data_IF_473000324429
#
_entry.id   IF_473000324429
#
_cell.length_a   1.000
_cell.length_b   1.000
_cell.length_c   1.000
_cell.angle_alpha   90.00
_cell.angle_beta   90.00
_cell.angle_gamma   90.00
#
_symmetry.space_group_name_H-M   'P 1'
#
loop_
_entity.id
_entity.type
_entity.pdbx_description
1 polymer ?
#
# COMPACT_ATOMS: atom_id res chain seq x y z
N UNK A 1 29.34 -14.35 24.38
CA UNK A 1 27.94 -14.59 23.81
C UNK A 1 27.70 -13.21 23.46
N UNK A 2 27.72 -12.89 21.95
CA UNK A 2 27.24 -11.67 21.46
C UNK A 2 25.54 -11.06 21.94
N UNK A 3 25.44 -9.70 22.03
CA UNK A 3 23.66 -9.36 22.31
C UNK A 3 23.02 -9.81 21.26
N UNK A 4 21.73 -10.64 21.91
CA UNK A 4 20.80 -10.91 21.54
C UNK A 4 19.86 -9.60 20.46
N UNK A 5 19.99 -9.95 19.46
CA UNK A 5 19.19 -8.38 18.53
C UNK A 5 17.56 -8.45 18.84
N UNK A 6 17.18 -8.65 20.41
CA UNK A 6 15.68 -8.76 20.93
C UNK A 6 14.92 -7.73 20.51
N UNK A 7 15.68 -6.33 20.49
CA UNK A 7 14.73 -4.88 20.62
C UNK A 7 14.00 -5.02 19.00
N UNK A 8 14.47 -5.10 17.76
CA UNK A 8 14.23 -5.21 16.43
C UNK A 8 13.05 -6.24 16.32
N UNK A 9 13.08 -7.43 17.06
CA UNK A 9 11.64 -8.72 16.73
C UNK A 9 10.23 -7.96 17.47
N UNK A 10 10.43 -7.35 18.12
CA UNK A 10 9.06 -6.56 18.89
C UNK A 10 8.85 -4.94 17.39
N UNK A 11 9.26 -4.30 16.88
CA UNK A 11 9.34 -3.82 15.63
C UNK A 11 8.94 -4.07 14.44
N UNK A 12 9.01 -5.44 14.33
CA UNK A 12 8.65 -6.22 13.05
C UNK A 12 7.47 -7.01 13.19
N UNK A 13 7.10 -7.54 14.20
CA UNK A 13 6.30 -8.85 14.99
C UNK A 13 4.70 -8.16 15.05
N UNK A 14 4.14 -6.80 15.28
CA UNK A 14 2.90 -6.42 15.79
C UNK A 14 2.36 -5.25 16.09
N UNK A 15 1.14 -5.13 15.57
CA UNK A 15 0.53 -4.10 14.39
C UNK A 15 0.84 -2.75 13.50
N UNK A 16 2.29 -2.34 14.82
CA UNK A 16 2.75 -1.00 14.06
C UNK A 16 3.94 -1.83 13.43
N UNK A 17 3.99 -2.58 12.26
CA UNK A 17 4.85 -2.67 11.40
C UNK A 17 5.42 -1.28 10.79
N UNK A 18 6.66 -1.22 10.45
CA UNK A 18 7.05 -0.20 9.63
C UNK A 18 6.13 0.15 8.48
N UNK A 19 5.90 -0.92 8.08
CA UNK A 19 5.01 -1.43 6.52
C UNK A 19 3.11 -0.47 7.23
N UNK A 20 3.00 -1.00 8.30
CA UNK A 20 1.74 -0.24 8.64
C UNK A 20 1.72 1.25 8.75
N UNK A 21 3.15 1.55 9.02
CA UNK A 21 3.04 2.64 9.52
C UNK A 21 3.06 3.69 8.13
N UNK A 22 3.60 2.84 7.13
CA UNK A 22 3.86 3.65 5.36
C UNK A 22 2.46 3.65 4.40
N UNK A 23 2.06 2.39 4.91
CA UNK A 23 0.42 2.36 4.35
C UNK A 23 -0.63 3.20 5.11
N UNK A 24 -0.40 3.40 6.35
CA UNK A 24 -1.62 4.48 6.96
C UNK A 24 -1.01 5.88 6.25
N UNK A 25 0.35 6.25 6.45
CA UNK A 25 0.74 7.20 5.38
C UNK A 25 0.44 7.16 3.76
N UNK A 26 0.28 6.47 3.31
CA UNK A 26 -0.02 6.87 2.04
C UNK A 26 -1.88 6.87 1.76
N UNK A 27 -2.47 6.39 3.09
CA UNK A 27 -4.13 6.54 2.62
C UNK A 27 -4.08 8.05 3.27
N UNK A 28 -3.75 8.41 3.75
CA UNK A 28 -3.44 9.65 4.63
C UNK A 28 -3.41 10.68 3.15
N UNK A 29 -2.39 10.43 2.60
CA UNK A 29 -2.17 11.51 1.32
C UNK A 29 -3.51 11.12 0.61
N UNK A 30 -3.79 10.04 -0.40
CA UNK A 30 -4.79 9.72 -0.60
C UNK A 30 -6.35 10.53 -0.63
N UNK A 31 -6.40 10.16 0.61
CA UNK A 31 -7.68 11.14 0.74
C UNK A 31 -7.26 12.86 1.22
N UNK A 32 -6.59 13.06 1.59
CA UNK A 32 -6.00 14.34 0.99
C UNK A 32 -5.88 15.10 0.19
N UNK A 33 -5.69 14.13 -0.89
CA UNK A 33 -5.07 14.54 -2.06
C UNK A 33 -6.89 14.17 -2.85
N UNK A 34 -8.23 13.30 -2.75
CA UNK A 34 -9.19 13.25 -3.46
C UNK A 34 -9.84 14.11 -2.46
N UNK A 35 -10.21 14.42 -1.20
CA UNK A 35 -10.54 16.16 -0.72
C UNK A 35 -10.10 17.42 -1.40
N UNK A 36 -8.97 17.55 -2.01
CA UNK A 36 -8.70 18.47 -2.33
C UNK A 36 -9.60 18.48 -3.94
N UNK A 37 -9.63 17.62 -4.58
CA UNK A 37 -10.09 17.38 -6.09
C UNK A 37 -11.71 17.41 -5.56
N UNK A 38 -12.14 17.18 -4.90
CA UNK A 38 -13.35 17.53 -4.47
C UNK A 38 -13.92 18.95 -4.16
N UNK A 39 -12.64 19.57 -3.61
CA UNK A 39 -13.21 21.19 -2.84
C UNK A 39 -12.73 22.16 -3.83
N UNK A 40 -11.98 21.22 -5.09
CA UNK A 40 -12.01 22.23 -6.24
C UNK A 40 -12.68 22.07 -7.32
N UNK A 41 -13.94 23.34 -6.83
CA UNK A 41 -15.07 23.37 -8.46
C UNK A 41 -14.56 23.62 -9.42
N UNK A 42 -13.70 23.54 -10.08
CA UNK A 42 -13.27 23.66 -11.50
C UNK A 42 -12.90 22.62 -12.31
N UNK A 43 -14.10 21.59 -12.73
CA UNK A 43 -14.36 20.90 -13.80
C UNK A 43 -14.29 21.30 -14.91
N UNK A 44 -14.36 22.73 -15.28
CA UNK A 44 -14.27 22.89 -16.68
C UNK A 44 -12.88 23.37 -17.20
N UNK A 45 -11.68 23.51 -16.36
CA UNK A 45 -10.49 24.27 -17.15
C UNK A 45 -9.31 22.84 -16.93
N UNK A 46 -9.71 21.67 -16.64
CA UNK A 46 -8.99 20.89 -16.40
C UNK A 46 -8.90 19.09 -17.38
N UNK A 47 -10.09 19.34 -18.09
CA UNK A 47 -10.52 17.86 -19.21
C UNK A 47 -10.59 16.71 -18.73
N UNK A 48 -10.20 15.59 -19.16
CA UNK A 48 -9.98 14.21 -18.93
C UNK A 48 -9.48 13.88 -17.79
N UNK A 49 -8.17 14.82 -17.04
CA UNK A 49 -7.03 14.28 -16.13
C UNK A 49 -8.02 14.81 -14.83
N UNK A 50 -9.55 15.10 -14.58
CA UNK A 50 -10.46 15.24 -13.62
C UNK A 50 -10.70 14.46 -13.20
N UNK A 51 -11.01 13.27 -14.45
CA UNK A 51 -11.42 11.71 -13.93
C UNK A 51 -10.66 11.01 -13.71
N UNK A 52 -9.65 10.56 -14.63
CA UNK A 52 -8.88 9.37 -14.22
C UNK A 52 -7.62 9.83 -12.68
N UNK A 53 -6.69 11.07 -12.51
CA UNK A 53 -6.41 10.86 -11.20
C UNK A 53 -6.41 10.57 -10.09
N UNK A 54 -8.14 10.79 -9.59
CA UNK A 54 -8.68 10.66 -9.03
C UNK A 54 -9.55 9.04 -8.68
N UNK A 55 -9.75 8.38 -9.76
CA UNK A 55 -9.88 7.42 -10.00
C UNK A 55 -8.86 6.39 -9.66
N UNK A 56 -7.22 7.06 -10.05
CA UNK A 56 -6.03 5.91 -9.66
C UNK A 56 -5.88 6.46 -8.29
N UNK A 57 -6.20 7.56 -7.60
CA UNK A 57 -5.86 7.48 -6.03
C UNK A 57 -6.92 7.33 -5.17
N UNK A 58 -8.54 6.77 -6.06
CA UNK A 58 -9.03 6.24 -5.54
C UNK A 58 -8.28 3.93 -5.46
N UNK A 59 -7.93 3.84 -6.20
CA UNK A 59 -7.50 2.56 -6.51
C UNK A 59 -6.01 2.11 -5.68
N UNK A 60 -5.55 3.08 -5.68
CA UNK A 60 -4.44 3.12 -4.65
C UNK A 60 -4.88 3.31 -3.23
N UNK A 61 -5.83 4.03 -3.00
CA UNK A 61 -6.38 3.60 -1.46
C UNK A 61 -6.94 2.26 -0.96
N UNK A 62 -7.79 1.87 -2.16
CA UNK A 62 -7.91 0.93 -2.35
C UNK A 62 -7.24 -0.52 -1.89
N UNK A 63 -6.03 -0.53 -2.66
CA UNK A 63 -4.81 -1.00 -2.67
C UNK A 63 -4.50 -1.22 -1.08
N UNK A 64 -3.60 0.00 -1.06
CA UNK A 64 -3.46 0.15 0.36
C UNK A 64 -4.33 -0.57 1.55
N UNK A 65 -5.80 0.03 1.75
CA UNK A 65 -6.34 -0.37 2.40
C UNK A 65 -6.65 -2.02 2.78
N UNK A 66 -6.92 -2.83 1.47
CA UNK A 66 -7.08 -4.19 1.41
C UNK A 66 -5.74 -5.19 2.25
N UNK A 67 -4.25 -4.49 1.52
CA UNK A 67 -2.87 -4.85 2.54
C UNK A 67 -3.37 -4.75 3.57
N UNK A 68 -3.28 -3.72 4.22
CA UNK A 68 -3.31 -3.46 5.30
C UNK A 68 -4.70 -4.05 6.51
N UNK A 69 -5.75 -4.63 5.69
CA UNK A 69 -6.54 -5.28 5.97
C UNK A 69 -5.91 -6.63 6.24
N UNK A 70 -5.41 -7.30 5.07
CA UNK A 70 -4.20 -8.61 5.83
C UNK A 70 -3.10 -8.41 6.51
N UNK A 71 -2.71 -7.27 6.95
CA UNK A 71 -1.57 -7.21 7.56
C UNK A 71 -2.40 -6.98 9.32
N UNK A 72 -3.86 -6.37 9.75
CA UNK A 72 -4.46 -6.01 10.68
C UNK A 72 -4.83 -7.55 11.17
N UNK A 73 -5.15 -8.86 10.07
CA UNK A 73 -5.73 -9.74 10.30
C UNK A 73 -4.50 -11.09 10.73
N UNK A 74 -3.23 -10.45 10.49
CA UNK A 74 -1.95 -11.01 10.49
C UNK A 74 -2.03 -12.49 9.47
N UNK A 75 -2.02 -12.24 8.17
CA UNK A 75 -2.24 -12.73 7.16
C UNK A 75 -1.69 -11.90 6.20
N UNK A 76 0.10 -12.44 6.13
CA UNK A 76 0.97 -11.99 5.36
C UNK A 76 1.85 -13.16 4.88
N UNK A 77 1.56 -13.08 3.68
CA UNK A 77 1.59 -13.32 2.44
C UNK A 77 2.95 -12.33 1.23
N UNK A 78 4.36 -12.73 1.51
CA UNK A 78 5.19 -12.15 0.81
C UNK A 78 4.71 -11.75 -0.43
N UNK A 79 4.68 -12.80 -1.63
CA UNK A 79 4.60 -12.49 -3.04
C UNK A 79 3.28 -11.42 -2.71
N UNK A 80 1.98 -11.61 -2.29
CA UNK A 80 0.89 -11.04 -2.28
C UNK A 80 1.04 -9.28 -1.70
N UNK A 81 1.84 -9.16 -0.72
CA UNK A 81 2.29 -8.18 -0.19
C UNK A 81 3.20 -7.34 -1.38
N UNK A 82 4.23 -7.82 -2.11
CA UNK A 82 5.22 -7.64 -3.15
C UNK A 82 3.93 -7.41 -4.05
N UNK A 83 2.99 -7.87 -4.58
CA UNK A 83 2.36 -7.08 -5.73
C UNK A 83 1.35 -5.87 -5.13
N UNK A 84 0.81 -5.94 -4.36
CA UNK A 84 0.43 -4.67 -3.84
C UNK A 84 0.99 -4.03 -3.79
N UNK A 85 1.84 -3.85 -3.46
CA UNK A 85 2.75 -2.64 -3.30
C UNK A 85 3.66 -1.97 -4.68
N UNK A 86 3.73 -2.74 -5.65
CA UNK A 86 4.45 -3.06 -6.77
C UNK A 86 2.90 -2.14 -7.59
N UNK A 87 1.73 -2.60 -7.34
CA UNK A 87 0.87 -2.17 -8.13
C UNK A 87 0.57 -0.42 -7.47
N UNK A 88 0.48 -0.55 -6.49
CA UNK A 88 0.63 1.16 -5.72
C UNK A 88 1.89 1.96 -5.84
N UNK A 89 3.22 1.36 -6.53
CA UNK A 89 3.81 2.31 -7.46
C UNK A 89 3.62 2.45 -8.48
N UNK A 90 2.92 1.48 -9.37
CA UNK A 90 2.63 1.54 -10.67
C UNK A 90 1.39 3.11 -11.20
N UNK A 91 0.38 2.73 -10.00
CA UNK A 91 -0.72 3.41 -10.19
C UNK A 91 0.03 4.95 -9.80
N UNK A 92 0.64 5.21 -9.10
CA UNK A 92 1.39 6.32 -8.18
C UNK A 92 1.95 7.08 -9.41
N UNK A 93 2.72 6.27 -10.26
CA UNK A 93 3.76 6.63 -11.33
C UNK A 93 2.71 7.09 -12.71
N UNK A 94 1.84 6.59 -12.65
CA UNK A 94 0.44 6.39 -13.82
C UNK A 94 -0.10 7.97 -13.84
N UNK A 95 -0.83 8.03 -12.41
CA UNK A 95 -1.08 9.21 -12.15
C UNK A 95 -0.21 10.19 -12.27
N UNK A 96 1.19 10.36 -12.10
CA UNK A 96 2.15 11.21 -11.99
C UNK A 96 2.32 11.87 -13.76
N UNK A 97 2.34 10.44 -14.31
CA UNK A 97 2.69 10.92 -15.92
C UNK A 97 1.15 11.66 -16.28
N UNK A 98 0.16 11.16 -15.90
CA UNK A 98 -1.36 12.04 -16.33
C UNK A 98 -1.21 13.35 -16.00
N UNK A 99 -0.79 13.52 -14.70
CA UNK A 99 -0.67 14.97 -14.03
C UNK A 99 0.46 15.89 -15.23
N UNK A 100 1.24 15.45 -15.44
CA UNK A 100 2.83 15.92 -15.83
C UNK A 100 2.04 16.11 -17.64
N UNK A 101 1.25 15.53 -18.29
CA UNK A 101 0.94 15.13 -19.68
C UNK A 101 -0.17 16.31 -19.89
N UNK A 102 -0.99 16.71 -18.75
CA UNK A 102 -1.88 17.80 -18.44
C UNK A 102 -0.90 18.97 -18.63
N UNK A 103 -0.46 20.01 -19.48
CA UNK A 103 -0.17 21.23 -19.40
C UNK A 103 -1.23 22.81 -19.22
N UNK A 104 -1.66 22.37 -17.97
CA UNK A 104 -1.80 23.87 -17.82
C UNK A 104 -1.28 24.65 -16.41
N UNK A 105 -0.51 25.59 -17.01
CA UNK A 105 0.54 26.26 -16.40
C UNK A 105 0.61 26.75 -14.94
N UNK A 106 -0.48 26.95 -14.34
CA UNK A 106 -1.06 27.88 -13.49
C UNK A 106 -1.71 27.14 -12.32
N UNK A 107 -1.98 26.02 -12.15
CA UNK A 107 -2.72 25.43 -11.31
C UNK A 107 -1.75 25.33 -9.93
N UNK A 108 -2.05 25.71 -8.84
CA UNK A 108 -1.24 25.62 -7.75
C UNK A 108 -1.93 24.14 -6.79
N UNK A 109 -3.01 23.75 -7.25
CA UNK A 109 -3.74 22.35 -6.83
C UNK A 109 -2.68 21.54 -7.85
N UNK A 110 -2.43 21.60 -8.95
CA UNK A 110 -1.84 20.70 -9.57
C UNK A 110 -0.68 20.44 -9.00
N UNK A 111 0.11 21.06 -8.39
CA UNK A 111 1.14 21.22 -8.23
C UNK A 111 1.47 20.68 -6.82
N UNK A 112 0.67 20.76 -5.64
CA UNK A 112 0.46 20.33 -4.54
C UNK A 112 0.05 18.27 -5.09
N UNK A 113 -1.03 18.12 -5.88
CA UNK A 113 -1.28 16.86 -6.11
C UNK A 113 0.14 16.31 -6.87
N UNK A 114 0.67 16.43 -7.69
CA UNK A 114 2.01 16.32 -8.36
C UNK A 114 2.72 15.70 -6.74
N UNK A 115 3.38 16.46 -6.15
CA UNK A 115 3.84 16.24 -4.78
C UNK A 115 3.43 15.21 -4.19
N UNK A 116 1.95 14.72 -3.73
CA UNK A 116 1.45 13.68 -3.07
C UNK A 116 1.77 12.81 -3.89
N UNK A 117 1.92 12.79 -5.19
CA UNK A 117 2.51 11.43 -5.81
C UNK A 117 3.28 11.03 -5.93
N UNK A 118 4.23 11.99 -5.71
CA UNK A 118 5.42 11.94 -5.30
C UNK A 118 5.97 11.40 -3.85
N UNK A 119 5.22 11.75 -3.25
CA UNK A 119 5.65 11.28 -1.90
C UNK A 119 4.71 9.48 -1.44
N UNK A 120 3.83 9.73 -1.99
CA UNK A 120 3.48 7.92 -2.26
C UNK A 120 3.66 6.88 -3.04
N UNK A 121 4.70 7.77 -3.89
CA UNK A 121 5.48 6.83 -4.87
C UNK A 121 6.49 6.50 -4.31
N UNK A 122 7.41 7.42 -3.60
CA UNK A 122 8.46 6.78 -2.44
C UNK A 122 7.76 6.12 -1.00
N UNK A 123 6.62 6.25 -0.18
CA UNK A 123 6.04 5.71 0.54
C UNK A 123 5.98 3.75 0.14
N UNK A 124 5.41 4.37 -1.72
CA UNK A 124 5.11 2.50 -2.13
C UNK A 124 6.60 2.13 -2.50
N UNK A 125 7.80 2.56 -2.33
CA UNK A 125 8.97 1.98 -3.54
C UNK A 125 9.52 1.97 -1.77
N UNK A 126 9.23 2.50 -1.08
CA UNK A 126 9.86 1.70 0.34
C UNK A 126 9.08 0.92 1.08
N UNK A 127 7.59 1.26 1.26
CA UNK A 127 7.28 -0.57 0.92
C UNK A 127 7.49 -2.30 0.42
N UNK A 128 7.61 -1.94 -1.03
CA UNK A 128 7.98 -2.60 -1.67
C UNK A 128 9.42 -3.37 -1.16
N UNK A 129 10.56 -2.20 -1.21
CA UNK A 129 12.01 -2.79 -0.74
C UNK A 129 11.92 -3.35 0.89
N UNK A 130 11.06 -2.57 1.14
CA UNK A 130 10.97 -3.12 3.07
C UNK A 130 10.53 -4.67 3.37
N UNK A 131 8.96 -4.62 2.29
CA UNK A 131 8.62 -6.35 2.45
C UNK A 131 9.87 -7.01 1.45
N UNK A 132 10.35 -6.67 0.06
CA UNK A 132 11.09 -7.39 -0.08
C UNK A 132 12.38 -8.14 0.78
N UNK A 133 13.03 -7.41 2.03
CA UNK A 133 14.43 -7.77 1.81
C UNK A 133 14.23 -8.37 3.51
N UNK A 134 12.87 -7.96 4.17
CA UNK A 134 13.03 -7.49 5.82
C UNK A 134 11.66 -7.91 6.32
N UNK A 135 10.89 -8.84 5.25
CA UNK A 135 9.78 -9.74 5.97
C UNK A 135 9.95 -11.02 5.28
N UNK A 136 9.37 -12.08 6.43
CA UNK A 136 9.05 -13.33 5.78
C UNK A 136 7.20 -13.43 6.21
N UNK A 137 7.09 -15.02 5.20
CA UNK A 137 5.73 -14.91 5.36
C UNK A 137 5.27 -15.19 6.77
N UNK A 138 4.08 -14.88 6.87
CA UNK A 138 3.55 -15.04 7.94
C UNK A 138 1.76 -15.88 8.29
N UNK A 139 1.28 -15.70 8.88
CA UNK A 139 -0.25 -16.60 8.70
C UNK A 139 -0.75 -16.48 10.02
N UNK A 140 -1.63 -16.31 10.41
CA UNK A 140 -2.01 -16.33 12.05
C UNK A 140 -3.02 -17.60 11.66
N UNK A 141 -3.21 -18.75 12.92
CA UNK A 141 -4.04 -19.32 12.45
C UNK A 141 -5.77 -19.01 13.11
N UNK A 142 -5.60 -17.37 13.69
CA UNK A 142 -6.72 -16.91 13.92
C UNK A 142 -7.75 -17.19 12.40
N UNK A 143 -7.35 -16.08 11.69
CA UNK A 143 -7.60 -16.48 9.93
C UNK A 143 -7.99 -18.17 9.50
N UNK A 144 -7.09 -19.16 9.71
CA UNK A 144 -7.47 -20.28 9.55
C UNK A 144 -8.80 -21.29 10.48
N UNK A 145 -9.34 -20.69 11.36
CA UNK A 145 -9.98 -21.60 12.56
C UNK A 145 -11.39 -21.10 12.12
N UNK A 146 -11.75 -20.17 11.57
CA UNK A 146 -12.49 -18.91 10.91
C UNK A 146 -13.35 -19.44 9.73
N UNK A 147 -12.58 -19.94 8.47
CA UNK A 147 -12.71 -20.00 7.55
C UNK A 147 -13.02 -21.51 6.75
N UNK A 148 -12.50 -22.72 7.73
CA UNK A 148 -12.86 -23.88 7.50
C UNK A 148 -12.28 -24.71 8.40
N UNK A 149 -13.36 -26.25 8.58
CA UNK A 149 -13.24 -27.21 9.45
C UNK A 149 -11.92 -28.27 8.68
N UNK A 150 -10.81 -27.79 8.43
CA UNK A 150 -9.78 -28.33 7.89
C UNK A 150 -8.75 -28.60 9.27
N UNK A 151 -8.30 -29.91 9.28
CA UNK A 151 -7.82 -30.67 10.49
C UNK A 151 -7.03 -30.30 10.15
N UNK A 152 -6.10 -29.95 11.89
CA UNK A 152 -4.59 -29.24 11.76
C UNK A 152 -3.13 -29.69 11.24
N UNK A 153 -3.07 -30.73 10.91
CA UNK A 153 -1.81 -31.67 10.95
C UNK A 153 -1.37 -31.50 9.32
N UNK A 154 -2.46 -31.77 8.27
CA UNK A 154 -1.97 -32.00 7.19
C UNK A 154 -2.18 -30.88 5.78
N UNK A 155 -2.39 -29.76 6.23
CA UNK A 155 -2.31 -28.84 5.23
C UNK A 155 -0.63 -28.03 5.71
N UNK A 156 -0.59 -28.01 6.40
CA UNK A 156 0.77 -27.43 7.05
C UNK A 156 2.80 -28.08 6.47
N UNK A 157 2.26 -29.82 6.21
CA UNK A 157 3.36 -29.99 5.30
C UNK A 157 2.96 -30.04 4.25
N UNK A 158 1.89 -29.82 3.28
CA UNK A 158 1.75 -29.78 2.03
C UNK A 158 1.74 -28.09 1.55
N UNK A 159 2.36 -27.45 2.25
CA UNK A 159 2.73 -26.26 2.27
C UNK A 159 4.80 -25.84 2.27
N UNK A 160 4.70 -27.06 3.41
CA UNK A 160 6.09 -26.91 3.26
C UNK A 160 6.95 -28.07 2.02
N UNK A 161 6.25 -29.02 1.98
CA UNK A 161 6.99 -29.90 0.73
C UNK A 161 7.39 -29.74 -0.43
N UNK A 162 6.16 -28.10 -0.98
CA UNK A 162 6.59 -28.32 -2.20
C UNK A 162 7.31 -27.02 -2.58
N UNK A 163 8.20 -25.92 -2.17
CA UNK A 163 8.71 -25.25 -1.68
C UNK A 163 10.18 -25.16 -1.00
#
# INVERSE_FOLDING_TARGET
MPPSREPLKYLTYYPFSVLTVAKTFILIIYILSVSVWQGSTHPRQIGIVFIIVPVLNLLGCASALISLWFMVQKFYWKRVELSFNFSGVALSLLGMSVLLLSYNKESSIRNYIALNHLLVTIAWSFCLFWSRFFTSNTVSNLFINEWGRGTEDIEIEALEGHF
#
